data_IF_028331489162
#
_entry.id   IF_028331489162
#
_cell.length_a   1.000
_cell.length_b   1.000
_cell.length_c   1.000
_cell.angle_alpha   90.00
_cell.angle_beta   90.00
_cell.angle_gamma   90.00
#
_symmetry.space_group_name_H-M   'P 1'
#
loop_
_entity.id
_entity.type
_entity.pdbx_description
1 polymer ?
#
# COMPACT_ATOMS: atom_id res chain seq x y z
N UNK A 1 -2.80 -0.72 3.74
CA UNK A 1 -3.22 -1.53 4.70
C UNK A 1 -2.55 -3.44 4.95
N UNK A 2 -2.66 -3.12 6.50
CA UNK A 2 -1.78 -4.27 7.29
C UNK A 2 -2.55 -5.64 6.80
N UNK A 3 -2.55 -6.51 6.35
CA UNK A 3 -2.79 -7.74 5.81
C UNK A 3 -3.69 -8.32 7.08
N UNK A 4 -3.17 -8.15 8.15
CA UNK A 4 -3.97 -8.65 9.46
C UNK A 4 -5.30 -7.97 9.85
N UNK A 5 -5.22 -6.36 9.84
CA UNK A 5 -6.21 -5.54 9.78
C UNK A 5 -7.60 -5.95 9.19
N UNK A 6 -6.95 -6.64 8.00
CA UNK A 6 -8.18 -7.44 6.68
C UNK A 6 -8.54 -8.84 7.10
N UNK A 7 -7.79 -9.33 7.89
CA UNK A 7 -8.13 -10.52 8.12
C UNK A 7 -9.01 -10.57 9.34
N UNK A 8 -8.70 -9.70 10.08
CA UNK A 8 -9.91 -9.18 11.48
C UNK A 8 -10.82 -8.60 11.22
N UNK A 9 -11.21 -7.68 10.19
CA UNK A 9 -12.31 -7.45 9.44
C UNK A 9 -13.29 -7.83 8.96
N UNK A 10 -12.87 -9.36 8.03
CA UNK A 10 -13.10 -10.26 7.81
C UNK A 10 -14.12 -11.62 8.81
N UNK A 11 -13.43 -11.45 9.39
CA UNK A 11 -13.64 -12.19 11.09
C UNK A 11 -14.76 -11.60 11.95
N UNK A 12 -14.51 -10.03 11.97
CA UNK A 12 -15.90 -9.69 12.18
C UNK A 12 -16.91 -9.15 11.55
N UNK A 13 -16.98 -9.22 10.48
CA UNK A 13 -18.54 -8.85 9.62
C UNK A 13 -19.42 -10.06 9.89
N UNK A 14 -19.32 -11.08 10.24
CA UNK A 14 -20.37 -12.34 10.65
C UNK A 14 -20.95 -12.07 11.55
N UNK A 15 -20.43 -11.40 12.78
CA UNK A 15 -20.82 -10.94 13.87
C UNK A 15 -21.85 -9.65 13.87
N UNK A 16 -21.84 -9.13 12.66
CA UNK A 16 -22.83 -7.97 12.32
C UNK A 16 -23.58 -8.15 11.32
N UNK A 17 -24.86 -8.72 11.74
CA UNK A 17 -26.44 -8.70 10.81
C UNK A 17 -26.35 -7.59 9.35
N UNK A 18 -26.23 -5.77 10.42
CA UNK A 18 -25.93 -5.37 9.42
C UNK A 18 -25.06 -5.41 8.17
N UNK A 19 -24.53 -6.23 8.15
CA UNK A 19 -22.97 -5.64 7.19
C UNK A 19 -23.41 -6.81 5.90
N UNK A 20 -24.56 -7.88 6.28
CA UNK A 20 -25.43 -8.36 5.12
C UNK A 20 -25.74 -8.25 3.36
N UNK A 21 -25.22 -8.47 2.84
CA UNK A 21 -25.48 -8.14 0.99
C UNK A 21 -24.73 -6.78 0.81
N UNK A 22 -23.72 -6.44 1.62
CA UNK A 22 -22.89 -5.02 1.05
C UNK A 22 -21.77 -4.94 0.79
N UNK A 23 -21.16 -4.55 0.16
CA UNK A 23 -19.95 -4.08 -0.41
C UNK A 23 -19.25 -2.92 0.80
N UNK A 24 -17.79 -3.53 1.30
CA UNK A 24 -17.15 -2.30 2.08
C UNK A 24 -15.50 -2.09 1.52
N UNK A 25 -15.47 -0.93 1.51
CA UNK A 25 -13.97 -0.46 1.14
C UNK A 25 -12.95 -0.08 2.10
N UNK A 26 -12.14 -1.59 1.98
CA UNK A 26 -11.26 -1.30 3.12
C UNK A 26 -9.61 -0.87 2.94
N UNK A 27 -8.95 0.18 3.86
CA UNK A 27 -7.81 0.74 3.61
C UNK A 27 -6.67 0.90 5.49
N UNK A 28 -5.89 1.13 5.09
CA UNK A 28 -5.33 1.62 6.22
C UNK A 28 -5.56 2.44 7.30
N UNK A 29 -5.52 2.70 8.38
CA UNK A 29 -5.71 3.44 9.42
C UNK A 29 -4.84 4.75 8.78
N UNK A 30 -4.06 5.44 8.04
CA UNK A 30 -3.87 6.77 7.80
C UNK A 30 -3.84 6.90 5.91
N UNK A 31 -4.23 8.19 5.64
CA UNK A 31 -3.58 8.28 3.96
C UNK A 31 -2.69 8.93 4.53
N UNK A 32 -1.69 8.32 3.17
CA UNK A 32 -0.52 8.41 2.98
C UNK A 32 -0.18 9.06 1.72
N UNK A 33 0.90 10.11 1.35
CA UNK A 33 1.77 10.44 0.18
C UNK A 33 2.40 9.25 -0.58
N UNK A 34 2.26 8.64 -1.47
CA UNK A 34 3.49 7.82 -1.75
C UNK A 34 4.77 8.06 -1.15
N UNK A 35 5.50 9.52 -1.75
CA UNK A 35 6.87 9.66 -1.26
C UNK A 35 7.12 9.63 0.29
N UNK A 36 5.95 10.08 0.84
CA UNK A 36 6.51 9.33 2.68
C UNK A 36 6.16 8.46 2.93
N UNK A 37 4.82 7.42 2.29
CA UNK A 37 5.34 6.18 2.59
C UNK A 37 6.44 5.56 2.13
N UNK A 38 7.45 5.53 1.22
CA UNK A 38 8.84 5.38 0.86
C UNK A 38 9.32 5.81 2.27
N UNK A 39 9.72 6.73 2.16
CA UNK A 39 10.52 8.07 3.38
C UNK A 39 10.25 6.72 4.91
N UNK A 40 8.87 6.55 5.50
CA UNK A 40 8.70 5.33 6.58
C UNK A 40 9.17 4.63 6.09
N UNK A 41 8.94 3.77 5.01
CA UNK A 41 9.74 2.16 5.07
C UNK A 41 11.59 2.40 4.73
N UNK A 42 11.74 3.46 4.47
CA UNK A 42 13.17 2.87 3.94
C UNK A 42 13.93 3.73 5.59
N UNK A 43 13.38 4.47 6.23
CA UNK A 43 13.39 4.96 7.51
C UNK A 43 13.72 3.23 8.84
N UNK A 44 12.71 2.61 8.74
CA UNK A 44 12.55 1.28 9.01
C UNK A 44 13.73 0.61 8.90
N UNK A 45 14.12 0.50 8.04
CA UNK A 45 15.70 -0.34 7.09
C UNK A 45 17.11 0.43 7.61
N UNK A 46 17.60 -1.35 7.82
CA UNK A 46 19.04 -0.65 8.45
C UNK A 46 20.41 -1.72 7.33
N UNK A 47 20.94 -0.81 7.23
CA UNK A 47 21.21 1.09 6.88
C UNK A 47 20.09 1.30 6.28
N UNK A 48 19.83 2.74 6.42
CA UNK A 48 18.65 3.54 6.21
C UNK A 48 19.41 3.97 4.62
N UNK A 49 18.66 3.55 3.82
CA UNK A 49 18.89 4.07 2.60
C UNK A 49 18.16 5.33 1.96
N UNK A 50 19.51 6.21 1.23
CA UNK A 50 18.85 7.74 0.77
C UNK A 50 17.26 7.35 -0.11
N UNK A 51 16.36 8.22 0.10
CA UNK A 51 15.25 8.33 -0.95
C UNK A 51 15.76 9.45 -2.08
N UNK A 52 15.49 9.20 -3.40
CA UNK A 52 16.31 9.74 -4.42
C UNK A 52 14.92 10.13 -5.52
N UNK A 53 14.67 11.35 -5.62
CA UNK A 53 13.59 11.39 -6.90
C UNK A 53 14.36 11.81 -8.36
N UNK A 54 13.98 11.04 -9.12
CA UNK A 54 14.28 10.95 -10.49
C UNK A 54 13.07 11.80 -11.42
N UNK A 55 13.34 12.55 -12.15
CA UNK A 55 12.33 12.62 -13.17
C UNK A 55 11.93 11.93 -14.63
N UNK A 56 10.59 11.55 -14.52
CA UNK A 56 10.05 10.76 -14.90
C UNK A 56 11.07 9.93 -16.60
N UNK A 57 11.39 10.52 -17.57
CA UNK A 57 11.78 10.51 -19.15
C UNK A 57 13.16 9.57 -18.32
N UNK A 58 14.23 10.27 -17.10
CA UNK A 58 15.17 9.11 -17.16
C UNK A 58 14.70 7.81 -15.78
N UNK A 59 13.71 7.52 -15.52
CA UNK A 59 13.31 6.47 -15.03
C UNK A 59 12.47 5.64 -15.88
N UNK A 60 11.96 5.91 -17.19
CA UNK A 60 11.44 5.25 -18.25
C UNK A 60 12.51 5.05 -19.19
N UNK A 61 13.82 5.46 -19.37
CA UNK A 61 14.97 4.97 -20.14
C UNK A 61 15.23 3.54 -18.88
N UNK A 62 16.18 4.24 -17.94
CA UNK A 62 16.74 3.15 -16.93
C UNK A 62 15.51 1.51 -16.46
N UNK A 63 14.38 2.06 -16.68
CA UNK A 63 12.92 0.44 -16.92
C UNK A 63 13.12 0.44 -18.18
N UNK A 64 13.38 0.84 -18.66
CA UNK A 64 13.56 0.25 -20.50
C UNK A 64 14.87 -1.00 -20.78
N UNK A 65 15.92 -0.36 -20.51
CA UNK A 65 17.28 -0.59 -20.16
C UNK A 65 16.97 -2.03 -19.53
N UNK A 66 17.05 -1.76 -18.27
CA UNK A 66 16.08 -3.17 -17.08
C UNK A 66 15.96 -4.10 -17.57
N UNK A 67 14.18 -3.91 -18.70
CA UNK A 67 13.51 -4.99 -19.63
C UNK A 67 14.16 -5.39 -20.43
N UNK A 68 15.35 -4.85 -21.13
CA UNK A 68 15.86 -5.08 -22.44
C UNK A 68 17.30 -6.53 -21.51
N UNK A 69 17.81 -6.01 -20.38
CA UNK A 69 18.43 -6.94 -19.80
C UNK A 69 17.55 -8.01 -18.87
N UNK A 70 16.52 -8.67 -19.21
CA UNK A 70 15.17 -9.61 -18.53
C UNK A 70 15.13 -9.53 -17.24
N UNK A 71 15.72 -8.15 -16.57
CA UNK A 71 14.87 -7.65 -15.39
C UNK A 71 13.93 -7.10 -14.86
N UNK A 72 13.01 -7.36 -14.25
CA UNK A 72 11.75 -6.11 -13.65
C UNK A 72 10.74 -6.01 -14.72
N UNK A 73 10.64 -7.67 -15.49
CA UNK A 73 9.48 -7.94 -16.21
C UNK A 73 8.13 -7.54 -16.12
N UNK A 74 7.61 -7.68 -14.44
CA UNK A 74 6.59 -7.55 -13.45
C UNK A 74 6.45 -5.75 -13.68
N UNK A 75 7.46 -4.59 -14.08
CA UNK A 75 7.10 -3.57 -13.75
C UNK A 75 6.91 -2.77 -14.89
N UNK A 76 5.64 -2.86 -15.93
CA UNK A 76 5.59 -2.25 -17.09
C UNK A 76 5.39 -0.88 -16.68
N UNK A 77 4.69 -0.12 -18.27
CA UNK A 77 4.34 0.84 -18.25
C UNK A 77 2.61 0.79 -17.69
N UNK A 78 1.99 -0.14 -17.62
CA UNK A 78 0.53 0.33 -16.70
C UNK A 78 0.73 -0.24 -15.28
N UNK A 79 1.50 -0.93 -15.00
CA UNK A 79 1.98 -0.77 -13.57
C UNK A 79 2.26 0.49 -12.48
N UNK A 80 3.15 0.83 -13.91
CA UNK A 80 3.74 2.74 -13.40
C UNK A 80 2.88 3.40 -13.74
N UNK A 81 1.33 3.77 -14.37
CA UNK A 81 0.62 4.69 -14.47
C UNK A 81 -0.29 4.26 -13.39
N UNK A 82 -0.73 2.76 -12.73
CA UNK A 82 -1.69 2.66 -11.89
C UNK A 82 -0.67 3.02 -10.08
N UNK A 83 0.59 3.11 -10.24
CA UNK A 83 1.06 3.84 -9.14
C UNK A 83 0.77 5.12 -9.03
N UNK A 84 0.58 5.83 -9.60
CA UNK A 84 0.17 7.47 -10.13
C UNK A 84 -1.07 7.62 -9.66
N UNK A 85 -1.64 6.72 -9.89
CA UNK A 85 -3.66 6.49 -9.09
C UNK A 85 -3.48 6.34 -8.02
N UNK A 86 -4.14 7.51 -7.28
CA UNK A 86 -4.24 7.61 -5.83
C UNK A 86 -5.78 6.48 -5.39
N UNK A 87 -4.57 5.37 -4.54
CA UNK A 87 -5.64 4.19 -4.28
C UNK A 87 -6.17 4.66 -2.88
N UNK A 88 -7.28 6.06 -2.80
CA UNK A 88 -7.71 6.42 -1.74
C UNK A 88 -9.44 5.92 -1.49
N UNK A 89 -9.58 5.34 -0.28
CA UNK A 89 -11.24 4.63 -0.28
C UNK A 89 -12.22 5.40 0.90
N UNK A 90 -12.66 5.63 0.67
CA UNK A 90 -13.86 6.00 2.09
C UNK A 90 -14.31 4.33 2.83
N UNK A 91 -13.38 4.33 4.23
CA UNK A 91 -13.81 3.22 5.13
C UNK A 91 -14.73 3.79 5.97
N UNK A 92 -15.67 4.96 6.32
CA UNK A 92 -16.32 5.21 7.31
C UNK A 92 -17.44 4.08 7.14
N UNK A 93 -18.20 3.60 6.05
CA UNK A 93 -18.94 2.82 5.84
C UNK A 93 -18.52 1.36 6.85
N UNK A 94 -16.91 0.72 6.73
CA UNK A 94 -17.26 -0.40 7.41
C UNK A 94 -16.60 0.36 8.65
N UNK A 95 -15.99 1.13 9.16
CA UNK A 95 -15.91 2.03 10.56
C UNK A 95 -17.68 1.72 11.62
N UNK A 96 -18.48 2.54 10.78
CA UNK A 96 -19.35 2.41 11.12
C UNK A 96 -20.54 1.50 11.46
N UNK A 97 -20.64 0.24 10.79
CA UNK A 97 -21.12 -1.06 10.40
C UNK A 97 -20.40 -1.70 11.42
N UNK A 98 -19.30 -2.36 11.25
CA UNK A 98 -18.84 -3.40 12.27
C UNK A 98 -17.49 -2.71 13.20
N UNK A 99 -17.50 -1.72 13.64
CA UNK A 99 -16.10 -1.05 14.05
C UNK A 99 -14.76 -1.12 13.87
N UNK A 100 -14.41 -1.43 12.06
CA UNK A 100 -13.19 -1.33 11.60
C UNK A 100 -12.31 -0.53 12.06
N UNK A 101 -11.06 -0.78 12.58
CA UNK A 101 -10.04 0.37 13.31
C UNK A 101 -8.90 -0.06 13.00
N UNK A 102 -8.66 -0.29 11.81
CA UNK A 102 -7.21 -0.51 11.14
C UNK A 102 -5.67 0.26 11.71
N UNK A 103 -4.88 -0.42 11.81
CA UNK A 103 -3.67 0.40 12.44
C UNK A 103 -2.86 1.50 11.49
N UNK A 104 -2.27 2.76 12.16
CA UNK A 104 -1.60 3.47 11.39
C UNK A 104 -0.71 2.67 10.45
N UNK A 105 0.30 3.46 9.42
CA UNK A 105 1.40 2.70 8.59
C UNK A 105 2.63 3.32 9.70
N UNK A 106 3.49 2.06 10.25
CA UNK A 106 4.53 2.20 11.07
C UNK A 106 5.20 0.89 10.77
N UNK A 107 6.07 0.80 9.35
CA UNK A 107 6.36 -0.06 8.88
C UNK A 107 7.92 -0.51 9.62
N UNK A 108 7.76 -1.87 10.57
CA UNK A 108 9.46 -2.46 11.10
C UNK A 108 10.27 -2.86 10.46
N UNK A 109 11.50 -3.30 10.77
CA UNK A 109 12.48 -4.15 10.03
C UNK A 109 11.84 -5.28 10.26
N UNK A 110 11.31 -6.08 10.67
CA UNK A 110 10.93 -7.15 10.76
C UNK A 110 9.76 -7.97 9.80
N UNK A 111 8.89 -6.76 9.53
CA UNK A 111 7.96 -7.16 8.31
C UNK A 111 8.93 -7.13 6.94
N UNK A 112 10.18 -7.33 6.82
CA UNK A 112 10.59 -6.99 5.56
C UNK A 112 11.70 -8.37 4.98
N UNK A 113 11.58 -9.43 6.21
CA UNK A 113 12.40 -10.11 6.03
C UNK A 113 14.11 -10.21 6.04
N UNK A 114 14.23 -8.79 6.76
CA UNK A 114 15.77 -8.28 6.10
C UNK A 114 16.62 -8.40 7.59
#
# INVERSE_FOLDING_TARGET
MHVQDLADAALQVPRHPATAGRAYALGGGERLGYAEMVRRVLAALQPQPRLLRVPAPLFRTALALAHAAGRLRGMNAAALARMREPLVFDIGPAQRDFGYAPRPFLPTRDMFGL
#
